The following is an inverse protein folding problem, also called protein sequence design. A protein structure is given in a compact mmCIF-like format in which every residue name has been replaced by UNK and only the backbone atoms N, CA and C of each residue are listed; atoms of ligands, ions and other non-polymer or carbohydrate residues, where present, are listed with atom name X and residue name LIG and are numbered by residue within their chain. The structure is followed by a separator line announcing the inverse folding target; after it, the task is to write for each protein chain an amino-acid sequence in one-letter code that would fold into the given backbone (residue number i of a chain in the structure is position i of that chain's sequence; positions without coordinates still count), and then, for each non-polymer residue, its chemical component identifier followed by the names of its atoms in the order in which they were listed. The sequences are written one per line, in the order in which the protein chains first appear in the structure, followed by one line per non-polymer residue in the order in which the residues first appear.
data_IF_904970108736
#
_entry.id   IF_904970108736
#
_cell.length_a   1.000
_cell.length_b   1.000
_cell.length_c   1.000
_cell.angle_alpha   90.00
_cell.angle_beta   90.00
_cell.angle_gamma   90.00
#
_symmetry.space_group_name_H-M   'P 1'
#
loop_
_entity.id
_entity.type
_entity.pdbx_description
1 polymer ?
#
# COMPACT_ATOMS: atom_id res chain seq x y z
N UNK A 1 -1.18 -21.98 -16.46
CA UNK A 1 -1.77 -21.10 -16.24
C UNK A 1 -1.47 -20.31 -15.50
N UNK A 2 -1.51 -19.13 -15.61
CA UNK A 2 -1.03 -18.17 -14.74
C UNK A 2 -2.02 -17.72 -14.04
N UNK A 3 -1.74 -17.57 -13.14
CA UNK A 3 -2.92 -17.50 -12.34
C UNK A 3 -2.44 -15.85 -11.64
N UNK A 4 -3.53 -15.15 -12.05
CA UNK A 4 -3.81 -13.79 -12.01
C UNK A 4 -3.57 -13.66 -10.51
N UNK A 5 -2.88 -12.63 -9.42
CA UNK A 5 -3.07 -12.56 -8.68
C UNK A 5 -3.80 -11.24 -8.71
N UNK A 6 -5.02 -11.26 -8.17
CA UNK A 6 -5.90 -9.85 -8.68
C UNK A 6 -6.03 -9.69 -6.64
N UNK A 7 -5.07 -8.77 -6.63
CA UNK A 7 -4.01 -8.00 -5.25
C UNK A 7 -5.78 -7.22 -5.00
N UNK A 8 -6.32 -7.31 -4.46
CA UNK A 8 -7.75 -6.65 -4.02
C UNK A 8 -6.45 -5.58 -2.73
N UNK A 9 -6.11 -4.68 -3.20
CA UNK A 9 -6.03 -3.63 -2.18
C UNK A 9 -7.03 -2.33 -1.92
N UNK A 10 -7.71 -3.13 -1.37
CA UNK A 10 -9.16 -2.22 -1.01
C UNK A 10 -8.89 -1.13 0.50
N UNK A 11 -7.74 -0.42 -0.01
CA UNK A 11 -7.65 0.73 1.14
C UNK A 11 -8.54 1.82 1.38
N UNK A 12 -9.65 1.02 2.10
CA UNK A 12 -10.74 2.08 1.84
C UNK A 12 -10.15 3.45 3.19
N UNK A 13 -9.56 4.31 2.86
CA UNK A 13 -9.40 5.48 4.10
C UNK A 13 -10.99 5.91 3.88
N UNK A 14 -11.60 5.60 4.87
CA UNK A 14 -12.83 6.68 5.31
C UNK A 14 -12.73 7.44 5.98
N UNK A 15 -11.91 8.16 5.53
CA UNK A 15 -11.62 9.36 6.13
C UNK A 15 -12.16 10.86 5.80
N UNK A 16 -13.03 11.11 6.81
CA UNK A 16 -13.32 12.38 6.66
C UNK A 16 -12.37 13.29 7.39
N UNK A 17 -11.42 13.87 6.51
CA UNK A 17 -10.29 13.97 7.24
C UNK A 17 -10.99 15.61 7.49
N UNK A 18 -10.95 15.73 8.24
CA UNK A 18 -10.77 17.29 8.84
C UNK A 18 -9.70 18.13 8.78
N UNK A 19 -9.29 18.17 7.73
CA UNK A 19 -8.13 18.50 7.43
C UNK A 19 -8.16 20.03 8.35
N UNK A 20 -7.61 20.32 9.09
CA UNK A 20 -7.12 22.04 9.11
C UNK A 20 -6.20 22.75 8.91
N UNK A 21 -5.40 22.01 8.44
CA UNK A 21 -4.37 22.48 7.81
C UNK A 21 -3.82 21.43 6.57
N UNK A 22 -3.21 21.81 5.56
CA UNK A 22 -2.42 21.11 4.56
C UNK A 22 -1.50 20.64 4.87
N UNK A 23 -0.43 21.28 6.23
CA UNK A 23 0.54 20.48 6.41
C UNK A 23 0.28 18.91 6.95
N UNK A 24 -1.11 18.67 8.09
CA UNK A 24 -1.28 17.44 8.83
C UNK A 24 -2.05 16.95 7.74
N UNK A 25 -2.62 16.52 6.68
CA UNK A 25 -3.20 15.94 5.76
C UNK A 25 -2.95 14.54 5.80
N UNK A 26 -1.62 14.32 5.39
CA UNK A 26 -1.02 13.24 4.68
C UNK A 26 -0.75 12.18 6.49
N UNK A 27 -0.19 13.34 7.14
CA UNK A 27 -0.13 12.42 8.22
C UNK A 27 -1.45 12.03 9.30
N UNK A 28 -2.55 13.03 8.86
CA UNK A 28 -3.71 12.73 8.96
C UNK A 28 -4.28 11.17 8.86
N UNK A 29 -4.16 11.35 7.17
CA UNK A 29 -4.63 10.26 7.01
C UNK A 29 -3.77 9.03 7.22
N UNK A 30 -2.03 8.99 7.21
CA UNK A 30 -1.59 7.67 7.70
C UNK A 30 -1.96 7.33 9.00
N UNK A 31 -2.45 8.24 9.96
CA UNK A 31 -2.56 7.80 11.10
C UNK A 31 -4.55 7.00 11.16
N UNK A 32 -5.09 7.27 10.81
CA UNK A 32 -6.45 7.49 10.78
C UNK A 32 -6.39 5.67 9.89
N UNK A 33 -5.33 5.56 8.92
CA UNK A 33 -5.21 4.09 8.24
C UNK A 33 -4.81 3.39 9.06
N UNK A 34 -3.95 3.99 10.07
CA UNK A 34 -2.78 2.68 10.69
C UNK A 34 -3.73 2.32 11.88
N UNK A 35 -4.99 3.00 12.84
CA UNK A 35 -6.01 2.87 13.46
C UNK A 35 -6.71 1.26 13.34
N UNK A 36 -6.59 1.09 11.71
CA UNK A 36 -7.18 0.13 11.52
C UNK A 36 -6.76 -1.40 11.19
N UNK A 37 -5.08 -1.26 11.36
CA UNK A 37 -4.45 -2.10 10.79
C UNK A 37 -3.87 -3.36 11.78
N UNK A 38 -3.42 -4.25 11.90
CA UNK A 38 -3.59 -4.54 10.55
C UNK A 38 -4.50 -5.81 10.45
N UNK A 39 -5.52 -5.66 8.82
CA UNK A 39 -6.48 -6.45 8.80
C UNK A 39 -6.15 -6.73 7.03
N UNK A 40 -7.06 -8.14 7.15
CA UNK A 40 -7.64 -8.84 5.80
C UNK A 40 -8.28 -8.06 4.81
N UNK A 41 -7.67 -7.95 3.66
CA UNK A 41 -8.32 -7.37 2.42
C UNK A 41 -9.17 -8.31 1.81
N UNK A 42 -9.22 -9.45 2.21
CA UNK A 42 -9.66 -10.24 1.17
C UNK A 42 -10.29 -11.51 2.45
N UNK A 43 -11.50 -12.21 1.73
CA UNK A 43 -12.17 -13.15 2.89
C UNK A 43 -11.27 -14.30 2.95
N UNK A 44 -10.24 -14.25 2.21
CA UNK A 44 -9.47 -16.03 2.52
C UNK A 44 -8.45 -15.86 2.72
N UNK A 45 -8.13 -14.51 3.34
CA UNK A 45 -6.94 -14.29 4.00
C UNK A 45 -5.31 -14.23 3.13
N UNK A 46 -5.49 -13.84 2.28
CA UNK A 46 -4.69 -13.99 1.07
C UNK A 46 -3.66 -12.76 1.18
N UNK A 47 -4.35 -11.75 1.46
CA UNK A 47 -3.43 -10.43 1.37
C UNK A 47 -3.89 -9.38 2.81
N UNK A 48 -3.05 -9.65 3.63
CA UNK A 48 -2.88 -8.62 5.04
C UNK A 48 -2.58 -7.73 4.63
N UNK A 49 -3.10 -6.52 4.79
CA UNK A 49 -2.35 -5.13 5.36
C UNK A 49 -2.04 -5.06 6.33
N UNK A 50 -0.46 -4.83 6.44
CA UNK A 50 0.15 -4.78 8.01
C UNK A 50 0.16 -3.80 8.38
N UNK A 51 0.90 -2.47 7.59
CA UNK A 51 1.19 -0.97 8.72
C UNK A 51 1.11 -0.44 7.54
N UNK A 52 0.94 1.04 8.07
CA UNK A 52 1.43 2.13 6.76
C UNK A 52 2.28 3.28 8.14
N UNK A 53 3.07 3.54 7.31
CA UNK A 53 4.04 5.10 7.81
C UNK A 53 4.26 5.92 6.76
N UNK A 54 4.55 7.14 7.55
CA UNK A 54 4.76 8.28 6.98
C UNK A 54 6.13 8.75 7.82
N UNK A 55 7.49 9.06 6.67
CA UNK A 55 8.46 9.38 7.43
C UNK A 55 8.69 10.77 6.60
N UNK A 56 8.33 11.35 7.61
CA UNK A 56 7.99 12.92 7.57
C UNK A 56 9.55 13.66 7.02
N UNK A 57 10.28 13.10 7.40
CA UNK A 57 11.84 13.78 7.07
C UNK A 57 12.43 13.36 5.33
N UNK A 58 11.83 11.86 5.37
CA UNK A 58 12.21 11.55 4.07
C UNK A 58 11.57 11.65 3.18
N UNK A 59 10.26 11.96 3.36
CA UNK A 59 8.80 12.48 2.39
C UNK A 59 8.71 10.92 1.88
N UNK A 60 8.42 9.66 2.70
CA UNK A 60 8.01 8.94 2.31
C UNK A 60 6.87 8.27 2.52
N UNK A 61 5.99 7.49 2.19
CA UNK A 61 4.95 6.87 2.85
C UNK A 61 5.00 5.50 2.59
N UNK A 62 4.72 4.78 3.26
CA UNK A 62 5.43 3.25 3.23
C UNK A 62 4.23 2.32 3.98
N UNK A 63 3.79 1.69 3.09
CA UNK A 63 2.64 0.14 3.21
C UNK A 63 2.96 -0.79 3.40
N UNK A 64 2.84 -1.59 3.69
CA UNK A 64 3.30 -2.90 4.39
C UNK A 64 2.30 -3.86 3.83
N UNK A 65 2.55 -4.66 3.13
CA UNK A 65 1.72 -6.42 3.14
C UNK A 65 1.77 -7.03 3.01
N UNK A 66 1.35 -8.20 3.51
CA UNK A 66 1.64 -9.61 3.55
C UNK A 66 0.90 -10.65 3.03
N UNK A 67 1.25 -11.73 1.96
CA UNK A 67 0.93 -12.68 1.66
C UNK A 67 0.55 -13.77 2.20
N UNK A 68 0.00 -14.64 1.77
CA UNK A 68 -0.44 -15.65 2.71
C UNK A 68 0.65 -17.27 1.72
N UNK A 69 1.20 -17.66 2.11
CA UNK A 69 1.97 -18.41 1.18
C UNK A 69 1.67 -19.68 0.78
N UNK A 70 0.59 -19.56 1.37
CA UNK A 70 -0.43 -21.20 1.21
C UNK A 70 -1.07 -20.83 -0.39
N UNK A 71 -1.34 -19.38 -0.72
CA UNK A 71 -1.65 -19.42 -2.03
C UNK A 71 -1.29 -18.38 -2.94
N UNK A 72 0.23 -18.28 -2.66
CA UNK A 72 1.03 -17.52 -3.01
C UNK A 72 2.75 -18.15 -2.92
N UNK A 73 3.40 -18.80 -4.01
CA UNK A 73 4.43 -19.21 -3.85
C UNK A 73 5.64 -17.99 -3.93
N UNK A 74 6.91 -18.57 -3.59
CA UNK A 74 7.92 -17.42 -3.14
C UNK A 74 8.21 -16.85 -4.93
N UNK A 75 8.61 -18.63 -5.88
CA UNK A 75 8.82 -18.01 -7.34
C UNK A 75 7.73 -17.15 -8.08
N UNK A 76 6.37 -17.24 -7.71
CA UNK A 76 5.17 -16.40 -8.45
C UNK A 76 5.39 -14.91 -7.73
N UNK A 77 5.72 -15.05 -6.79
CA UNK A 77 6.08 -13.92 -5.62
C UNK A 77 6.88 -12.77 -6.87
N UNK A 78 8.29 -13.77 -6.69
CA UNK A 78 9.10 -13.07 -7.47
C UNK A 78 8.85 -12.64 -8.40
N UNK A 79 8.19 -13.31 -9.47
CA UNK A 79 7.99 -13.16 -11.12
C UNK A 79 7.20 -12.00 -11.30
N UNK A 80 6.34 -11.58 -9.80
CA UNK A 80 5.34 -10.93 -10.29
C UNK A 80 5.78 -9.29 -9.68
N UNK A 81 7.13 -9.43 -10.00
CA UNK A 81 7.38 -7.68 -9.38
C UNK A 81 7.27 -6.86 -9.62
N UNK A 82 7.40 -6.79 -11.31
CA UNK A 82 6.82 -5.89 -12.44
C UNK A 82 5.74 -5.35 -12.76
N UNK A 83 4.40 -6.76 -12.72
CA UNK A 83 3.59 -6.40 -12.78
C UNK A 83 2.55 -5.33 -11.32
N UNK A 84 3.43 -5.75 -9.73
CA UNK A 84 2.74 -5.40 -8.98
C UNK A 84 2.88 -3.94 -9.06
N UNK A 85 3.83 -3.71 -9.87
CA UNK A 85 4.49 -1.77 -9.70
C UNK A 85 3.00 -1.04 -10.42
N UNK A 86 2.66 -1.79 -11.58
CA UNK A 86 2.34 -0.94 -12.29
C UNK A 86 0.52 -1.41 -11.92
N UNK A 87 0.02 -2.09 -11.01
CA UNK A 87 -0.90 -2.72 -10.66
C UNK A 87 -1.41 -1.57 -9.54
N UNK A 88 0.04 -1.43 -8.57
CA UNK A 88 -0.07 -0.49 -7.68
C UNK A 88 -0.35 0.82 -7.98
N UNK A 89 0.74 1.48 -8.63
CA UNK A 89 0.09 2.61 -9.34
C UNK A 89 -1.26 2.70 -9.84
N UNK A 90 -1.88 2.25 -11.00
CA UNK A 90 -3.19 2.14 -11.02
C UNK A 90 -4.10 1.76 -9.77
N UNK A 91 -3.66 0.99 -8.62
CA UNK A 91 -4.81 1.48 -7.74
C UNK A 91 -4.74 2.54 -6.91
N UNK A 92 -3.33 2.76 -6.83
CA UNK A 92 -3.48 4.45 -6.32
C UNK A 92 -3.81 5.38 -6.68
N UNK A 93 -3.98 5.71 -8.19
CA UNK A 93 -4.65 6.91 -8.96
C UNK A 93 -5.88 6.67 -8.45
N UNK A 94 -6.52 5.18 -8.24
CA UNK A 94 -7.74 5.67 -8.04
C UNK A 94 -8.33 6.20 -6.50
N UNK A 95 -7.37 5.98 -5.53
CA UNK A 95 -7.51 6.02 -3.91
C UNK A 95 -7.45 7.78 -4.23
N UNK A 96 -8.75 8.21 -4.93
CA UNK A 96 -9.08 9.99 -4.45
C UNK A 96 -8.58 10.76 -3.16
N UNK A 97 -9.15 9.96 -2.18
CA UNK A 97 -8.78 10.42 -1.28
C UNK A 97 -7.19 10.82 -0.44
N UNK A 98 -6.54 9.31 -0.94
CA UNK A 98 -5.33 9.18 -0.62
C UNK A 98 -4.27 10.32 -1.36
N UNK A 99 -4.57 10.55 -2.73
CA UNK A 99 -3.80 11.25 -3.66
C UNK A 99 -4.04 12.93 -3.28
N UNK A 100 -5.13 13.31 -2.50
CA UNK A 100 -5.67 14.13 -2.44
C UNK A 100 -4.88 14.88 -0.84
N UNK A 101 -4.53 13.27 0.22
CA UNK A 101 -3.71 14.14 1.11
C UNK A 101 -2.22 14.16 0.82
N UNK A 102 -2.25 13.85 -0.78
CA UNK A 102 -0.64 13.61 -0.92
C UNK A 102 -0.08 14.76 -1.55
N UNK A 103 -1.00 15.22 -2.11
CA UNK A 103 -0.49 16.47 -3.25
C UNK A 103 0.12 18.17 -2.51
N UNK A 104 0.11 18.21 -1.17
CA UNK A 104 1.02 19.31 -0.89
C UNK A 104 2.31 18.81 -0.72
N UNK A 105 2.54 17.35 0.02
CA UNK A 105 4.16 16.69 -0.03
C UNK A 105 4.35 15.92 -0.68
N UNK A 106 3.76 15.41 -1.72
CA UNK A 106 4.17 14.58 -3.06
C UNK A 106 5.16 13.71 -2.09
N UNK A 107 5.01 13.18 -2.17
CA UNK A 107 5.91 11.79 -1.19
C UNK A 107 6.17 10.70 -1.72
N UNK A 108 7.63 9.92 -1.80
CA UNK A 108 7.98 8.83 -2.52
C UNK A 108 6.79 7.91 -1.88
N UNK A 109 6.14 6.89 -3.05
CA UNK A 109 5.32 5.62 -2.25
C UNK A 109 5.92 4.41 -2.33
N UNK A 110 6.27 3.95 -1.28
CA UNK A 110 6.92 2.44 -0.89
C UNK A 110 5.53 1.58 -0.84
N UNK A 111 5.90 0.27 -1.23
CA UNK A 111 4.85 -0.81 -0.78
C UNK A 111 6.03 -1.79 -0.65
N UNK A 112 5.94 -2.54 0.82
CA UNK A 112 6.54 -3.54 1.11
C UNK A 112 5.77 -4.71 1.25
N UNK A 113 6.12 -5.31 0.09
CA UNK A 113 5.17 -6.53 -0.32
C UNK A 113 6.28 -7.65 0.72
N UNK A 114 5.78 -8.91 1.16
CA UNK A 114 6.23 -10.02 2.21
C UNK A 114 5.45 -11.26 2.02
N UNK A 115 5.76 -12.26 1.93
CA UNK A 115 5.37 -13.33 1.93
C UNK A 115 5.49 -13.69 3.64
N UNK A 116 4.43 -14.20 3.99
CA UNK A 116 4.22 -14.23 5.19
C UNK A 116 4.90 -15.90 5.97
N UNK A 117 6.11 -15.52 7.11
CA UNK A 117 6.80 -16.74 7.00
C UNK A 117 8.20 -16.99 6.41
N UNK A 118 8.53 -16.48 5.61
CA UNK A 118 9.39 -16.32 4.19
C UNK A 118 10.47 -14.88 4.20
N UNK A 119 11.44 -15.08 3.53
CA UNK A 119 12.09 -13.98 3.69
C UNK A 119 12.05 -13.06 2.95
N UNK A 120 11.19 -14.02 2.26
CA UNK A 120 10.83 -13.28 0.45
C UNK A 120 10.12 -11.97 0.86
N UNK A 121 10.45 -10.93 -0.59
CA UNK A 121 10.22 -9.50 0.11
C UNK A 121 10.10 -8.95 -1.32
N UNK A 122 9.34 -8.21 -1.56
CA UNK A 122 9.43 -7.29 -2.99
C UNK A 122 8.54 -6.01 -2.20
N UNK A 123 9.98 -4.69 -2.73
CA UNK A 123 10.14 -3.36 -2.48
C UNK A 123 9.49 -2.31 -4.05
N UNK A 124 8.44 -2.01 -4.15
CA UNK A 124 8.07 -1.44 -5.50
C UNK A 124 7.68 0.18 -4.32
N UNK A 125 8.66 1.17 -5.67
CA UNK A 125 8.71 2.53 -4.89
C UNK A 125 8.19 3.49 -6.55
N UNK A 126 7.10 4.51 -5.99
CA UNK A 126 7.58 5.39 -7.45
C UNK A 126 7.46 6.43 -6.45
N UNK A 127 7.88 7.70 -7.32
CA UNK A 127 7.32 9.19 -6.63
C UNK A 127 5.57 9.33 -6.98
N UNK A 128 5.15 10.24 -6.05
CA UNK A 128 3.81 11.00 -6.74
C UNK A 128 3.47 11.65 -7.31
N UNK A 129 4.77 12.03 -8.15
CA UNK A 129 4.78 12.42 -9.65
C UNK A 129 4.32 11.74 -10.69
N UNK A 130 4.81 10.32 -10.41
CA UNK A 130 4.48 9.69 -11.63
C UNK A 130 2.86 9.02 -11.41
N UNK A 131 2.09 9.45 -10.34
CA UNK A 131 0.23 9.18 -10.96
C UNK A 131 -0.29 9.86 -11.67
#
# INVERSE_FOLDING_TARGET
MKKIFTFLFAAIIAASVCSCSNDGKLEAAVSQAAASLPRNLDEDGITEWTSIAYDKEANIVTFVYSYNPEYVTEEQFAASEADMKAALMNYMRGDQQFIKAMEDTKPTIRYELKLKGKSANVVVEFPFTDL
#
